data_IF_237254930050
#
_entry.id   IF_237254930050
#
_cell.length_a   1.000
_cell.length_b   1.000
_cell.length_c   1.000
_cell.angle_alpha   90.00
_cell.angle_beta   90.00
_cell.angle_gamma   90.00
#
_symmetry.space_group_name_H-M   'P 1'
#
loop_
_entity.id
_entity.type
_entity.pdbx_description
1 polymer ?
#
# COMPACT_ATOMS: atom_id res chain seq x y z
N UNK A 1 1.17 11.54 -23.07
CA UNK A 1 2.55 11.09 -22.60
C UNK A 1 2.17 10.50 -21.32
N UNK A 2 1.79 9.34 -21.71
CA UNK A 2 0.91 8.57 -20.22
C UNK A 2 2.37 7.57 -20.22
N UNK A 3 1.93 6.92 -18.91
CA UNK A 3 2.88 5.92 -18.31
C UNK A 3 4.41 6.44 -17.62
N UNK A 4 4.32 7.28 -17.40
CA UNK A 4 5.78 7.88 -16.33
C UNK A 4 5.27 7.79 -14.62
N UNK A 5 4.02 7.18 -14.34
CA UNK A 5 4.22 7.50 -12.76
C UNK A 5 3.38 5.99 -12.09
N UNK A 6 4.01 5.54 -12.57
CA UNK A 6 3.05 3.79 -12.00
C UNK A 6 4.07 3.35 -10.69
N UNK A 7 3.40 2.36 -10.33
CA UNK A 7 4.23 1.76 -8.98
C UNK A 7 6.01 1.77 -8.83
N UNK A 8 6.18 1.13 -10.60
CA UNK A 8 7.91 0.76 -10.57
C UNK A 8 8.49 1.82 -11.06
N UNK A 9 8.61 3.27 -10.93
CA UNK A 9 9.34 4.03 -11.75
C UNK A 9 9.32 5.21 -10.75
N UNK A 10 8.56 4.84 -9.25
CA UNK A 10 9.11 6.21 -8.32
C UNK A 10 10.37 5.70 -7.39
N UNK A 11 11.08 6.88 -7.05
CA UNK A 11 11.65 6.17 -5.61
C UNK A 11 11.30 5.42 -4.85
N UNK A 12 10.06 5.62 -3.97
CA UNK A 12 9.41 4.91 -2.99
C UNK A 12 9.31 3.43 -3.76
N UNK A 13 8.49 3.12 -5.12
CA UNK A 13 9.04 2.02 -5.53
C UNK A 13 10.09 0.89 -5.25
N UNK A 14 11.41 1.70 -5.96
CA UNK A 14 12.61 1.75 -5.90
C UNK A 14 13.30 1.09 -4.58
N UNK A 15 12.51 1.91 -3.69
CA UNK A 15 13.22 1.49 -2.49
C UNK A 15 12.43 0.37 -1.81
N UNK A 16 10.87 0.17 -2.38
CA UNK A 16 10.41 -1.15 -1.96
C UNK A 16 10.87 -2.07 -2.75
N UNK A 17 10.94 -2.36 -4.30
CA UNK A 17 11.69 -3.09 -4.51
C UNK A 17 13.04 -3.74 -4.22
N UNK A 18 13.69 -2.97 -3.85
CA UNK A 18 15.08 -2.92 -3.01
C UNK A 18 15.31 -3.62 -1.88
N UNK A 19 14.44 -3.35 -1.23
CA UNK A 19 14.34 -3.48 0.46
C UNK A 19 13.41 -5.50 0.00
N UNK A 20 12.54 -5.58 -0.78
CA UNK A 20 11.93 -6.71 -1.34
C UNK A 20 12.90 -7.57 -1.65
N UNK A 21 14.27 -7.50 -1.95
CA UNK A 21 14.91 -8.26 -2.89
C UNK A 21 14.80 -8.29 -4.35
N UNK A 22 13.82 -7.34 -5.44
CA UNK A 22 13.76 -7.38 -6.68
C UNK A 22 12.43 -7.53 -7.05
N UNK A 23 11.39 -7.68 -5.64
CA UNK A 23 9.98 -8.30 -5.61
C UNK A 23 9.42 -7.15 -5.35
N UNK A 24 8.89 -6.12 -6.33
CA UNK A 24 7.98 -4.53 -5.81
C UNK A 24 6.72 -5.44 -5.60
N UNK A 25 5.89 -6.73 -5.91
CA UNK A 25 4.80 -7.60 -5.83
C UNK A 25 5.01 -8.07 -4.02
N UNK A 26 5.41 -8.07 -3.41
CA UNK A 26 5.64 -8.08 -2.14
C UNK A 26 5.19 -7.08 -1.71
N UNK A 27 5.27 -5.92 -2.16
CA UNK A 27 4.13 -4.70 -1.36
C UNK A 27 5.39 -3.98 -0.02
N UNK A 28 4.63 -3.43 0.15
CA UNK A 28 4.63 -2.66 1.41
C UNK A 28 4.04 -2.41 2.46
N UNK A 29 3.76 -1.72 3.74
CA UNK A 29 2.52 -1.16 4.89
C UNK A 29 3.51 -0.07 5.53
N UNK A 30 2.56 1.33 5.88
CA UNK A 30 2.74 2.19 6.80
C UNK A 30 2.07 2.02 7.77
N UNK A 31 2.84 2.55 8.80
CA UNK A 31 2.76 2.55 10.32
C UNK A 31 2.51 4.30 10.29
N UNK A 32 1.49 4.76 11.08
CA UNK A 32 0.94 5.53 11.89
C UNK A 32 2.31 5.74 13.34
N UNK A 33 2.68 6.92 13.51
CA UNK A 33 3.71 6.94 14.96
C UNK A 33 3.02 6.82 15.61
N UNK A 34 2.46 7.74 16.73
CA UNK A 34 1.20 7.47 17.32
C UNK A 34 0.61 6.31 17.54
N UNK A 35 0.31 5.27 16.55
CA UNK A 35 -0.85 3.80 16.79
C UNK A 35 0.71 3.24 17.10
N UNK A 36 2.00 3.33 16.30
CA UNK A 36 2.92 2.67 16.36
C UNK A 36 3.54 2.62 17.96
N UNK A 37 2.97 3.96 18.60
CA UNK A 37 3.33 4.02 20.14
C UNK A 37 4.52 4.99 19.90
N UNK A 38 4.91 5.89 19.02
CA UNK A 38 5.87 7.10 18.81
C UNK A 38 4.95 7.89 19.82
N UNK A 39 4.95 8.71 20.69
CA UNK A 39 4.82 9.85 20.89
C UNK A 39 5.16 11.11 20.64
N UNK A 40 6.72 11.16 20.92
CA UNK A 40 7.24 12.30 19.79
C UNK A 40 8.85 11.36 19.47
N UNK A 41 8.90 11.90 18.53
CA UNK A 41 10.07 11.53 17.56
C UNK A 41 10.90 12.41 17.82
N UNK A 42 12.27 12.20 18.31
CA UNK A 42 13.55 13.19 18.38
C UNK A 42 13.72 13.05 16.74
N UNK A 43 14.40 14.54 16.48
CA UNK A 43 14.64 14.54 15.10
C UNK A 43 16.62 15.25 14.83
N UNK A 44 17.41 14.56 15.92
CA UNK A 44 18.57 15.02 15.94
C UNK A 44 19.47 15.24 14.59
N UNK A 45 18.72 14.85 13.97
CA UNK A 45 19.58 15.44 12.25
C UNK A 45 19.03 16.85 11.70
N UNK A 46 17.97 16.80 12.47
CA UNK A 46 17.82 18.61 11.46
C UNK A 46 18.17 19.29 13.01
N UNK A 47 18.33 20.90 12.41
CA UNK A 47 18.78 22.39 13.27
C UNK A 47 17.23 22.44 13.05
N UNK A 48 17.27 23.11 14.91
CA UNK A 48 15.98 24.00 15.18
C UNK A 48 14.53 23.37 15.32
N UNK A 49 14.36 22.07 15.00
CA UNK A 49 13.52 20.98 15.16
C UNK A 49 13.77 19.81 16.38
N UNK A 50 13.71 19.96 17.72
CA UNK A 50 14.33 19.10 18.53
C UNK A 50 13.53 17.71 18.53
N UNK A 51 11.97 17.85 17.97
CA UNK A 51 11.12 16.77 18.11
C UNK A 51 9.80 17.24 17.59
N UNK A 52 9.16 15.91 16.70
CA UNK A 52 8.46 16.11 16.42
C UNK A 52 7.06 14.68 16.81
N UNK A 53 5.86 15.57 17.10
CA UNK A 53 4.67 14.53 17.95
C UNK A 53 4.64 13.51 17.02
N UNK A 54 4.03 11.99 17.24
CA UNK A 54 4.06 10.84 16.56
C UNK A 54 2.77 11.06 15.82
N UNK A 55 1.68 11.92 15.89
CA UNK A 55 0.80 12.39 15.13
C UNK A 55 1.38 12.93 13.39
N UNK A 56 2.53 13.50 13.27
CA UNK A 56 3.25 13.82 11.98
C UNK A 56 3.98 12.80 11.42
N UNK A 57 4.04 11.59 11.94
CA UNK A 57 5.12 10.34 12.02
C UNK A 57 4.34 9.28 10.91
N UNK A 58 4.99 8.97 10.00
CA UNK A 58 5.02 8.04 8.89
C UNK A 58 6.40 7.17 8.56
N UNK A 59 5.58 5.46 8.65
CA UNK A 59 7.00 4.86 8.67
C UNK A 59 6.06 3.95 7.44
N UNK A 60 7.09 4.25 6.21
CA UNK A 60 7.23 2.97 5.49
C UNK A 60 7.92 1.53 5.84
N UNK A 61 7.24 0.18 5.83
CA UNK A 61 7.75 -0.53 5.86
C UNK A 61 7.34 -1.75 4.78
N UNK A 62 8.43 -2.06 3.81
CA UNK A 62 8.38 -3.33 2.73
C UNK A 62 8.57 -4.71 3.37
N UNK A 63 8.12 -5.89 2.57
CA UNK A 63 7.88 -6.76 3.26
C UNK A 63 9.24 -7.28 3.43
N UNK A 64 10.20 -6.74 2.59
CA UNK A 64 11.00 -7.28 2.85
C UNK A 64 11.89 -7.54 4.62
N UNK A 65 11.40 -6.52 5.55
CA UNK A 65 11.97 -6.19 6.61
C UNK A 65 11.64 -6.99 7.71
N UNK A 66 11.11 -8.83 7.09
CA UNK A 66 10.70 -9.60 7.57
C UNK A 66 11.94 -10.73 7.47
N UNK A 67 12.65 -10.65 6.66
CA UNK A 67 13.70 -11.87 5.99
C UNK A 67 15.03 -11.87 7.21
N UNK A 68 14.83 -10.65 7.87
CA UNK A 68 15.81 -10.78 8.88
C UNK A 68 15.33 -11.13 10.77
N UNK A 69 15.93 -12.00 11.43
CA UNK A 69 15.99 -11.59 13.04
C UNK A 69 15.21 -10.76 13.89
N UNK A 70 16.19 -9.42 13.06
CA UNK A 70 15.23 -8.19 13.59
C UNK A 70 15.78 -6.97 12.06
N UNK A 71 14.60 -6.34 12.07
CA UNK A 71 14.40 -4.96 10.77
C UNK A 71 15.70 -4.18 11.49
N UNK A 72 16.19 -3.99 10.02
CA UNK A 72 17.37 -3.23 9.88
C UNK A 72 16.42 -1.71 9.71
N UNK A 73 17.00 -1.11 10.83
CA UNK A 73 16.30 0.48 10.42
C UNK A 73 17.03 1.13 9.00
N UNK A 74 17.38 0.46 8.19
CA UNK A 74 18.02 1.02 6.67
C UNK A 74 17.00 0.37 5.90
N UNK A 75 15.95 -0.40 6.07
CA UNK A 75 15.11 -0.87 5.24
C UNK A 75 13.53 -0.34 5.93
N UNK A 76 13.46 0.81 6.23
CA UNK A 76 12.26 1.22 6.18
C UNK A 76 12.72 2.54 6.24
N UNK A 77 11.33 3.59 5.72
CA UNK A 77 11.76 5.23 5.50
C UNK A 77 10.60 5.76 6.65
N UNK A 78 10.93 7.29 7.05
CA UNK A 78 10.56 7.84 8.15
C UNK A 78 9.85 9.11 6.80
N UNK A 79 8.55 9.14 7.18
CA UNK A 79 7.98 10.08 6.30
C UNK A 79 7.59 11.52 7.46
N UNK A 80 8.22 12.60 7.66
CA UNK A 80 7.64 13.42 8.75
C UNK A 80 7.35 15.15 7.90
N UNK A 81 5.38 14.76 8.33
CA UNK A 81 4.87 16.15 7.71
C UNK A 81 4.99 17.57 8.49
N UNK A 82 5.66 18.29 7.66
CA UNK A 82 5.78 19.69 8.34
C UNK A 82 4.92 20.34 9.39
N UNK A 83 3.62 20.09 9.12
CA UNK A 83 2.54 20.72 10.07
C UNK A 83 3.19 20.46 11.32
N UNK A 84 3.48 19.32 11.40
CA UNK A 84 3.98 18.75 12.87
C UNK A 84 5.65 19.92 13.66
N UNK A 85 6.20 20.44 12.82
CA UNK A 85 7.35 21.21 13.29
C UNK A 85 6.76 22.97 13.51
N UNK A 86 7.37 23.33 14.52
CA UNK A 86 7.11 24.74 14.81
C UNK A 86 7.97 26.04 14.42
N UNK A 87 8.27 25.38 13.31
CA UNK A 87 9.06 26.14 12.24
C UNK A 87 8.50 26.23 10.52
N UNK A 88 8.91 27.50 9.89
CA UNK A 88 9.00 27.38 8.45
C UNK A 88 9.97 27.09 7.39
N UNK A 89 11.41 26.44 8.23
CA UNK A 89 12.29 26.33 7.54
C UNK A 89 13.17 24.76 8.24
N UNK A 90 13.65 24.42 7.49
CA UNK A 90 14.64 23.09 8.31
C UNK A 90 15.86 23.46 7.79
N UNK A 91 16.49 22.87 8.45
CA UNK A 91 18.17 22.46 8.16
C UNK A 91 18.69 21.00 8.25
N UNK A 92 19.49 20.24 7.72
CA UNK A 92 19.76 19.20 8.01
C UNK A 92 21.61 19.47 8.42
N UNK A 93 21.69 18.63 10.07
CA UNK A 93 22.90 19.13 10.62
C UNK A 93 24.53 18.77 9.81
N UNK A 94 23.86 17.54 9.09
CA UNK A 94 24.94 16.29 8.73
C UNK A 94 24.74 15.41 7.59
N UNK A 95 25.34 15.54 6.60
CA UNK A 95 24.72 14.46 5.58
C UNK A 95 24.18 14.56 4.14
N UNK A 96 23.68 13.84 3.59
CA UNK A 96 23.69 14.31 1.85
C UNK A 96 21.92 14.62 2.11
N UNK A 97 21.81 15.80 1.41
CA UNK A 97 20.18 16.34 1.21
C UNK A 97 19.53 16.42 -0.32
N UNK A 98 18.60 16.21 -0.30
CA UNK A 98 17.85 15.90 -2.14
C UNK A 98 16.83 17.03 -1.91
N UNK A 99 16.31 17.30 -2.62
CA UNK A 99 14.67 18.28 -3.23
C UNK A 99 14.64 17.15 -4.22
N UNK A 100 13.42 17.25 -4.07
CA UNK A 100 12.07 16.94 -4.76
C UNK A 100 10.69 17.60 -4.83
N UNK A 101 9.48 16.57 -5.60
CA UNK A 101 8.14 17.50 -5.13
C UNK A 101 7.77 15.84 -5.02
N UNK A 102 6.80 16.05 -3.85
CA UNK A 102 5.55 14.60 -3.63
C UNK A 102 5.68 13.92 -4.91
N UNK A 103 4.96 14.52 -6.01
CA UNK A 103 4.78 14.06 -7.27
C UNK A 103 5.62 12.94 -7.45
N UNK A 104 7.15 13.58 -8.14
CA UNK A 104 7.98 12.66 -8.11
C UNK A 104 8.39 11.59 -7.16
N UNK A 105 8.36 11.79 -6.02
CA UNK A 105 8.87 10.94 -4.85
C UNK A 105 7.70 9.95 -4.98
N UNK A 106 6.40 9.80 -4.91
CA UNK A 106 5.13 9.08 -4.03
C UNK A 106 4.67 8.79 -5.55
N UNK A 107 4.07 7.72 -5.79
CA UNK A 107 3.35 7.02 -7.24
C UNK A 107 1.95 7.97 -6.96
N UNK A 108 1.54 8.18 -8.19
CA UNK A 108 0.35 9.51 -8.46
C UNK A 108 -0.85 8.07 -8.92
N UNK A 109 -2.13 8.36 -8.60
CA UNK A 109 -3.51 7.90 -8.82
C UNK A 109 -3.83 7.64 -10.37
N UNK A 110 -3.63 8.69 -11.34
CA UNK A 110 -3.90 8.08 -12.57
C UNK A 110 -3.53 6.91 -13.15
N UNK A 111 -3.42 5.74 -12.26
CA UNK A 111 -3.73 4.15 -12.90
C UNK A 111 -5.36 3.57 -12.69
N UNK A 112 -6.46 4.46 -12.19
CA UNK A 112 -7.37 4.63 -12.07
C UNK A 112 -8.52 4.89 -12.51
N UNK A 113 -7.94 5.24 -14.54
CA UNK A 113 -8.61 7.09 -14.83
C UNK A 113 -8.86 7.82 -15.21
N UNK A 114 -9.08 8.66 -15.97
CA UNK A 114 -8.79 10.08 -16.20
C UNK A 114 -8.73 11.38 -15.49
N UNK A 115 -9.29 11.10 -14.10
CA UNK A 115 -8.94 11.67 -12.81
C UNK A 115 -7.63 12.57 -12.59
N UNK A 116 -8.15 13.64 -12.00
CA UNK A 116 -6.91 14.80 -11.85
C UNK A 116 -5.81 14.06 -10.39
N UNK A 117 -4.83 13.42 -10.95
CA UNK A 117 -4.28 12.28 -10.40
C UNK A 117 -3.46 12.83 -8.88
N UNK A 118 -3.98 13.38 -8.01
CA UNK A 118 -3.73 13.59 -6.63
C UNK A 118 -3.00 12.46 -6.12
N UNK A 119 -1.82 13.20 -5.52
CA UNK A 119 -1.31 11.59 -4.44
C UNK A 119 -2.45 11.38 -3.26
N UNK A 120 -2.15 10.37 -2.89
CA UNK A 120 -2.89 9.49 -1.65
C UNK A 120 -2.70 9.69 -0.81
N UNK A 121 -3.52 10.44 0.30
CA UNK A 121 -3.31 10.84 1.90
C UNK A 121 -2.66 9.84 2.98
N UNK A 122 -3.23 8.49 2.33
CA UNK A 122 -2.93 7.38 3.48
C UNK A 122 -1.23 7.17 3.33
N UNK A 123 -0.56 8.08 3.03
CA UNK A 123 0.74 7.72 3.02
C UNK A 123 1.44 8.54 4.21
N UNK A 124 0.60 9.14 4.56
CA UNK A 124 0.96 10.48 5.73
C UNK A 124 -0.13 10.47 7.02
N UNK A 125 0.63 10.24 8.06
CA UNK A 125 -0.34 11.14 9.44
C UNK A 125 -0.56 12.08 9.25
N UNK A 126 -1.90 12.97 10.40
CA UNK A 126 -2.25 13.74 10.38
C UNK A 126 -3.11 14.48 9.82
N UNK A 127 -3.02 16.26 9.86
CA UNK A 127 -3.72 17.03 8.90
C UNK A 127 -2.87 17.33 7.46
N UNK A 128 -3.57 16.77 6.43
CA UNK A 128 -2.90 16.44 5.40
C UNK A 128 -3.78 17.52 4.05
N UNK A 129 -4.62 17.89 4.21
CA UNK A 129 -5.34 18.70 3.60
C UNK A 129 -4.51 20.19 3.72
N UNK A 130 -4.43 20.10 1.75
CA UNK A 130 -3.40 21.56 1.46
C UNK A 130 -1.82 20.87 1.01
N UNK A 131 -1.69 19.71 2.14
CA UNK A 131 -0.53 19.25 2.89
C UNK A 131 0.18 18.09 1.55
N UNK A 132 -0.69 17.61 0.96
CA UNK A 132 -0.18 16.66 0.14
C UNK A 132 -0.61 16.34 -1.28
N UNK A 133 -0.22 17.76 -1.74
CA UNK A 133 -0.32 17.30 -3.05
C UNK A 133 0.88 17.32 -4.05
N UNK A 134 0.70 17.31 -5.58
CA UNK A 134 1.79 17.02 -6.03
C UNK A 134 3.00 17.74 -6.03
N UNK A 135 2.67 18.86 -6.03
CA UNK A 135 3.91 19.84 -5.89
C UNK A 135 4.41 20.16 -4.52
N UNK A 136 4.09 19.46 -3.53
CA UNK A 136 4.65 19.76 -2.00
C UNK A 136 6.04 19.57 -2.44
N UNK A 137 6.61 20.61 -2.02
CA UNK A 137 7.88 20.36 -1.61
C UNK A 137 8.83 19.29 -0.38
N UNK A 138 9.27 18.28 -0.89
CA UNK A 138 10.33 17.33 -0.38
C UNK A 138 11.83 17.43 -0.04
N UNK A 139 12.07 17.26 0.90
CA UNK A 139 13.13 16.64 1.55
C UNK A 139 13.57 15.52 1.57
N UNK A 140 14.52 15.12 0.75
CA UNK A 140 15.53 13.97 1.38
C UNK A 140 16.62 14.10 2.27
N UNK A 141 16.93 13.43 3.83
CA UNK A 141 18.24 13.65 4.57
C UNK A 141 18.53 12.00 4.59
N UNK A 142 19.39 11.84 3.52
CA UNK A 142 19.84 10.52 3.32
C UNK A 142 20.77 10.27 4.12
N UNK A 143 21.39 10.92 5.32
CA UNK A 143 22.59 11.16 5.99
C UNK A 143 23.53 11.32 5.53
N UNK A 144 24.98 9.82 6.02
CA UNK A 144 26.19 10.01 5.03
C UNK A 144 25.74 9.16 3.65
N UNK A 145 24.48 8.30 3.12
CA UNK A 145 24.31 7.12 2.36
C UNK A 145 23.97 8.00 0.82
N UNK A 146 24.14 7.73 0.08
CA UNK A 146 24.05 8.23 -1.65
C UNK A 146 21.94 8.09 -1.53
N UNK A 147 22.11 8.79 -2.64
CA UNK A 147 20.33 8.07 -2.80
C UNK A 147 20.46 6.80 -3.66
N UNK A 148 21.26 6.29 -4.38
CA UNK A 148 21.34 5.29 -4.90
C UNK A 148 21.30 3.75 -3.99
N UNK A 149 22.51 4.23 -2.73
CA UNK A 149 22.45 3.36 -1.45
C UNK A 149 21.00 3.08 -0.98
N UNK A 150 19.90 4.19 -0.83
CA UNK A 150 19.20 4.51 -0.13
C UNK A 150 17.44 3.84 -1.09
N UNK A 151 17.79 4.36 -2.18
CA UNK A 151 16.62 4.02 -3.10
C UNK A 151 17.23 3.36 -4.13
N UNK A 152 17.88 2.58 -4.77
CA UNK A 152 18.32 1.82 -6.01
C UNK A 152 19.30 2.65 -6.87
N UNK A 153 20.16 1.90 -8.02
CA UNK A 153 20.45 2.73 -8.80
C UNK A 153 20.09 3.15 -9.62
N UNK A 154 18.74 2.81 -9.94
CA UNK A 154 17.63 3.34 -10.75
C UNK A 154 17.44 5.29 -10.59
N UNK A 155 17.80 5.47 -9.14
CA UNK A 155 17.28 6.54 -9.01
C UNK A 155 17.99 7.79 -9.78
N UNK A 156 19.09 7.67 -10.44
CA UNK A 156 19.61 8.76 -10.84
C UNK A 156 19.58 8.10 -12.76
N UNK A 157 19.32 6.96 -13.22
CA UNK A 157 19.74 6.03 -14.28
C UNK A 157 18.58 6.84 -15.30
N UNK A 158 16.93 7.21 -14.99
CA UNK A 158 16.48 7.50 -15.61
C UNK A 158 16.47 9.54 -16.70
N UNK A 159 17.42 9.52 -16.15
CA UNK A 159 17.12 10.81 -16.89
C UNK A 159 16.68 11.86 -16.70
N UNK A 160 15.36 11.53 -16.01
CA UNK A 160 14.58 12.28 -15.13
C UNK A 160 15.06 12.83 -13.84
N UNK A 161 16.24 12.65 -13.18
CA UNK A 161 16.70 12.33 -11.65
C UNK A 161 16.12 13.57 -11.24
N UNK A 162 14.80 13.19 -10.15
CA UNK A 162 13.91 14.22 -9.88
C UNK A 162 14.57 14.76 -8.45
N UNK A 163 15.63 14.95 -7.98
CA UNK A 163 16.58 15.12 -7.03
C UNK A 163 17.60 16.31 -7.32
N UNK A 164 17.47 17.02 -7.08
CA UNK A 164 18.51 18.82 -7.28
C UNK A 164 19.42 18.27 -5.75
N UNK A 165 20.59 18.59 -5.87
CA UNK A 165 21.35 18.95 -4.32
C UNK A 165 20.73 19.55 -3.81
N UNK A 166 19.86 19.13 -2.23
CA UNK A 166 19.37 20.19 -2.06
C UNK A 166 19.92 21.58 -1.23
N UNK A 167 19.17 22.60 -1.37
CA UNK A 167 19.90 23.82 -0.42
C UNK A 167 19.87 23.42 1.03
N UNK A 168 20.68 23.83 1.70
CA UNK A 168 20.56 24.07 3.33
C UNK A 168 20.89 25.40 3.83
N UNK A 169 20.20 25.93 4.67
CA UNK A 169 18.71 25.35 5.23
C UNK A 169 17.51 25.57 3.69
N UNK A 170 17.09 24.12 3.53
CA UNK A 170 15.64 23.82 2.87
C UNK A 170 14.70 24.98 3.34
N UNK A 171 14.38 25.92 2.14
CA UNK A 171 13.64 27.09 2.35
C UNK A 171 12.17 26.55 1.64
N UNK A 172 11.09 26.58 2.65
CA UNK A 172 9.98 25.81 1.65
C UNK A 172 8.45 27.07 1.69
N UNK A 173 9.40 28.46 1.75
CA UNK A 173 7.88 29.57 1.37
C UNK A 173 6.62 29.61 1.94
N UNK A 174 6.83 29.05 3.59
CA UNK A 174 5.84 28.92 4.64
C UNK A 174 4.65 27.70 3.73
N UNK A 175 4.93 26.76 2.83
CA UNK A 175 4.44 26.04 1.94
C UNK A 175 4.40 24.72 2.92
N UNK A 176 3.18 23.70 2.93
CA UNK A 176 3.77 22.69 3.58
C UNK A 176 4.45 21.57 2.83
N UNK A 177 5.23 21.23 3.52
CA UNK A 177 6.86 20.18 3.31
C UNK A 177 6.69 19.06 3.68
N UNK A 178 7.76 18.44 3.17
CA UNK A 178 7.74 16.76 3.96
C UNK A 178 9.15 16.38 3.81
N UNK A 179 9.91 15.98 4.94
CA UNK A 179 10.94 15.12 4.82
C UNK A 179 10.66 13.77 5.03
N UNK A 180 11.45 13.03 4.51
CA UNK A 180 11.67 11.64 4.08
C UNK A 180 13.37 11.43 4.37
N UNK A 181 13.17 9.83 5.53
CA UNK A 181 15.02 9.81 5.49
C UNK A 181 14.25 8.46 5.94
N UNK A 182 15.56 8.01 5.98
CA UNK A 182 15.82 6.07 6.15
C UNK A 182 15.80 6.21 7.51
N UNK A 183 15.10 4.85 8.28
CA UNK A 183 14.92 5.21 9.55
C UNK A 183 16.31 5.12 10.19
N UNK A 184 17.11 4.47 9.99
CA UNK A 184 18.70 4.81 10.54
C UNK A 184 18.77 6.43 10.92
N UNK A 185 18.34 6.99 9.88
CA UNK A 185 18.87 8.46 10.14
C UNK A 185 18.08 9.42 11.35
N UNK A 186 16.70 8.83 11.37
CA UNK A 186 15.97 9.43 12.62
C UNK A 186 16.24 8.47 13.79
N UNK A 187 15.73 7.22 14.14
CA UNK A 187 15.92 6.37 14.97
C UNK A 187 17.60 6.09 15.51
N UNK A 188 18.23 6.34 14.86
CA UNK A 188 19.56 5.87 15.08
C UNK A 188 20.11 4.36 14.93
N UNK A 189 21.12 3.31 14.88
CA UNK A 189 21.40 2.16 15.04
C UNK A 189 20.95 1.24 16.06
N UNK A 190 20.43 2.08 17.53
CA UNK A 190 20.23 0.98 18.23
C UNK A 190 18.53 1.40 18.91
N UNK A 191 17.69 2.03 18.01
CA UNK A 191 16.57 1.98 18.28
C UNK A 191 15.67 0.77 18.34
N UNK A 192 14.49 0.68 19.73
CA UNK A 192 14.17 -0.57 19.89
C UNK A 192 12.68 -0.42 18.61
N UNK A 193 12.41 0.76 18.32
CA UNK A 193 11.09 0.66 17.80
C UNK A 193 10.99 -0.11 16.66
N UNK A 194 11.79 -0.20 15.57
CA UNK A 194 11.76 -0.42 14.32
C UNK A 194 12.55 -1.83 14.24
N UNK A 195 12.93 -2.18 15.67
CA UNK A 195 13.24 -3.91 15.43
C UNK A 195 12.07 -4.74 15.83
N UNK A 196 10.96 -3.64 16.62
CA UNK A 196 9.92 -4.97 16.66
C UNK A 196 8.84 -4.82 15.60
N UNK A 197 9.50 -5.61 14.12
CA UNK A 197 9.08 -5.85 12.96
C UNK A 197 7.20 -6.22 13.03
N UNK A 198 7.31 -7.19 14.31
CA UNK A 198 5.82 -7.58 14.37
C UNK A 198 4.66 -6.31 15.03
N UNK A 199 5.12 -5.71 15.80
CA UNK A 199 4.40 -4.61 16.47
C UNK A 199 4.09 -3.49 15.30
N UNK A 200 5.07 -3.19 14.19
CA UNK A 200 5.18 -2.31 13.23
C UNK A 200 4.04 -2.82 12.62
N UNK A 201 4.06 -3.86 11.88
CA UNK A 201 3.11 -4.79 10.82
C UNK A 201 1.82 -4.57 11.11
N UNK A 202 1.84 -4.95 12.86
CA UNK A 202 0.27 -4.62 13.46
C UNK A 202 -0.02 -3.27 13.39
N UNK A 203 0.73 -2.44 13.62
CA UNK A 203 -0.12 -0.92 13.50
C UNK A 203 -0.09 -0.73 11.70
N UNK A 204 0.54 -1.23 11.12
CA UNK A 204 0.67 -0.56 9.34
C UNK A 204 -0.81 -1.06 8.95
N UNK A 205 -0.79 -0.22 7.31
CA UNK A 205 -1.84 -0.71 6.63
C UNK A 205 -1.61 -0.36 5.04
N UNK A 206 -1.88 -1.08 4.65
CA UNK A 206 -1.66 -1.43 2.78
C UNK A 206 -1.13 0.06 2.42
N UNK A 207 0.11 0.15 1.90
CA UNK A 207 1.18 0.91 1.60
C UNK A 207 0.40 1.65 0.22
N UNK A 208 -0.52 2.67 -0.54
CA UNK A 208 -1.11 2.93 -1.45
C UNK A 208 -0.25 2.94 -2.36
N UNK A 209 -0.20 2.44 -3.65
CA UNK A 209 0.33 2.36 -5.54
C UNK A 209 1.89 2.44 -5.12
N UNK A 210 2.58 1.96 -3.88
CA UNK A 210 4.04 1.61 -3.93
C UNK A 210 4.29 0.98 -2.73
N UNK A 211 3.36 0.05 -2.81
CA UNK A 211 3.25 -1.16 -2.29
C UNK A 211 2.25 -2.29 -2.20
N UNK A 212 1.33 -1.84 -2.83
CA UNK A 212 -0.34 -2.31 -3.29
C UNK A 212 0.35 -3.91 -4.18
N UNK A 213 0.11 -5.02 -3.86
CA UNK A 213 -0.20 -6.43 -4.70
C UNK A 213 -1.24 -5.95 -5.26
N UNK A 214 -1.19 -5.79 -6.18
CA UNK A 214 -2.59 -5.69 -6.67
C UNK A 214 -2.60 -7.14 -8.19
N UNK A 215 -3.13 -7.95 -8.08
CA UNK A 215 -3.42 -9.31 -8.62
C UNK A 215 -4.36 -9.60 -9.48
N UNK A 216 -4.69 -10.29 -10.13
CA UNK A 216 -6.12 -10.76 -11.06
C UNK A 216 -5.79 -12.28 -11.15
N UNK A 217 -6.74 -12.40 -11.04
CA UNK A 217 -7.10 -14.36 -11.05
C UNK A 217 -8.52 -14.26 -12.12
N UNK A 218 -8.44 -15.11 -12.82
CA UNK A 218 -9.47 -15.73 -13.70
C UNK A 218 -9.61 -17.29 -13.37
N UNK A 219 -10.76 -17.49 -13.16
CA UNK A 219 -11.41 -19.14 -13.11
C UNK A 219 -12.01 -19.04 -13.94
N UNK A 220 -12.14 -20.12 -14.90
CA UNK A 220 -13.33 -20.10 -16.01
C UNK A 220 -13.43 -21.61 -16.10
N UNK A 221 -15.05 -21.90 -15.94
CA UNK A 221 -15.38 -23.44 -15.90
C UNK A 221 -16.69 -23.30 -16.54
N UNK A 222 -16.55 -24.99 -17.74
CA UNK A 222 -17.76 -24.94 -18.75
C UNK A 222 -19.05 -24.62 -18.03
N UNK A 223 -19.89 -24.49 -18.22
CA UNK A 223 -21.53 -24.32 -17.87
C UNK A 223 -22.26 -25.76 -18.13
N UNK A 224 -22.19 -26.84 -18.44
CA UNK A 224 -22.86 -27.95 -19.22
C UNK A 224 -24.20 -27.86 -17.95
N UNK A 225 -25.23 -28.21 -18.87
CA UNK A 225 -26.41 -28.36 -18.25
C UNK A 225 -27.04 -29.75 -18.52
N UNK A 226 -27.45 -30.92 -17.37
CA UNK A 226 -27.98 -32.02 -17.04
C UNK A 226 -29.51 -32.12 -17.11
N UNK A 227 -30.38 -31.83 -17.25
CA UNK A 227 -31.84 -31.70 -17.34
C UNK A 227 -32.27 -30.90 -16.64
N UNK A 228 -31.43 -29.55 -17.11
CA UNK A 228 -32.29 -28.64 -16.27
C UNK A 228 -31.39 -28.11 -15.18
N UNK A 229 -30.42 -28.75 -15.21
CA UNK A 229 -29.46 -27.92 -14.02
C UNK A 229 -28.36 -28.22 -14.35
N UNK A 230 -27.40 -27.45 -13.87
CA UNK A 230 -25.48 -26.86 -14.14
C UNK A 230 -25.13 -28.34 -14.17
N UNK A 231 -24.18 -28.95 -14.25
CA UNK A 231 -23.63 -29.99 -13.85
C UNK A 231 -22.16 -29.57 -13.26
N UNK A 232 -21.98 -28.16 -13.23
CA UNK A 232 -20.70 -27.45 -13.00
C UNK A 232 -20.65 -27.50 -11.43
N UNK A 233 -20.11 -27.80 -10.57
CA UNK A 233 -20.06 -27.93 -9.20
C UNK A 233 -19.96 -26.46 -8.38
N UNK A 234 -19.50 -26.04 -9.06
CA UNK A 234 -19.06 -24.38 -8.89
C UNK A 234 -20.05 -23.33 -8.91
N UNK A 235 -20.77 -23.72 -9.38
CA UNK A 235 -22.33 -22.52 -9.91
C UNK A 235 -23.05 -21.97 -8.74
N UNK A 236 -23.71 -23.05 -8.06
CA UNK A 236 -24.24 -22.63 -6.73
C UNK A 236 -23.72 -23.00 -5.64
N UNK A 237 -22.43 -23.03 -5.28
CA UNK A 237 -21.76 -22.34 -4.50
C UNK A 237 -21.21 -21.01 -4.15
N UNK A 238 -21.59 -20.52 -2.49
CA UNK A 238 -21.55 -19.69 -2.47
C UNK A 238 -20.66 -18.59 -2.34
N UNK A 239 -20.00 -17.32 -2.90
CA UNK A 239 -18.55 -16.71 -3.25
C UNK A 239 -17.91 -17.15 -2.00
N UNK A 240 -18.21 -17.14 -0.60
CA UNK A 240 -17.48 -16.97 0.61
C UNK A 240 -16.79 -18.59 0.63
N UNK A 241 -17.53 -19.62 0.88
CA UNK A 241 -17.75 -21.30 0.23
C UNK A 241 -16.48 -21.41 -1.17
N UNK A 242 -16.51 -20.37 -1.86
CA UNK A 242 -15.78 -20.72 -3.33
C UNK A 242 -14.29 -20.53 -2.81
N UNK A 243 -14.05 -19.42 -2.25
CA UNK A 243 -12.99 -19.21 -1.75
C UNK A 243 -12.12 -19.72 -0.89
N UNK A 244 -12.52 -20.52 -0.36
CA UNK A 244 -11.92 -21.86 0.50
C UNK A 244 -11.85 -22.83 -0.45
N UNK A 245 -12.48 -23.25 -1.56
CA UNK A 245 -12.45 -24.57 -2.22
C UNK A 245 -11.28 -24.53 -3.10
N UNK A 246 -10.37 -25.52 -2.98
CA UNK A 246 -9.21 -25.92 -4.24
C UNK A 246 -8.87 -24.66 -5.64
N UNK A 247 -9.88 -25.01 -6.21
CA UNK A 247 -10.20 -24.32 -7.04
C UNK A 247 -9.88 -22.64 -7.40
N UNK A 248 -10.43 -22.16 -6.61
CA UNK A 248 -10.31 -20.68 -5.85
C UNK A 248 -8.76 -20.54 -5.52
N UNK A 249 -8.59 -21.34 -4.52
CA UNK A 249 -7.25 -20.93 -3.55
C UNK A 249 -6.22 -21.14 -4.76
N UNK A 250 -5.90 -22.05 -5.92
CA UNK A 250 -4.95 -21.97 -7.27
C UNK A 250 -5.38 -20.77 -7.65
N UNK A 251 -6.22 -20.16 -7.90
CA UNK A 251 -6.92 -19.01 -8.74
C UNK A 251 -5.92 -17.73 -7.88
N UNK A 252 -6.64 -17.85 -6.85
CA UNK A 252 -5.83 -16.26 -6.15
C UNK A 252 -4.80 -16.63 -5.56
N UNK A 253 -3.90 -17.91 -5.56
CA UNK A 253 -1.96 -17.94 -5.13
C UNK A 253 -1.38 -17.34 -6.65
N UNK A 254 -2.10 -17.96 -7.77
CA UNK A 254 -1.90 -17.04 -9.13
C UNK A 254 -2.03 -15.90 -9.45
N UNK A 255 -2.60 -15.26 -8.36
CA UNK A 255 -3.19 -13.58 -8.25
C UNK A 255 -2.41 -13.35 -7.09
N UNK A 256 -1.16 -14.03 -6.98
CA UNK A 256 -0.43 -13.51 -5.31
C UNK A 256 -0.86 -13.04 -4.28
N UNK A 257 -1.74 -13.85 -4.15
CA UNK A 257 -2.51 -13.31 -2.23
C UNK A 257 -1.51 -13.95 -1.76
N UNK A 258 -0.73 -14.67 -1.69
CA UNK A 258 0.39 -14.75 -0.68
C UNK A 258 1.14 -15.12 -1.68
N UNK A 259 2.69 -15.12 -0.66
CA UNK A 259 4.39 -15.60 -1.37
C UNK A 259 4.25 -16.43 -0.98
N UNK A 260 3.13 -17.45 -0.01
CA UNK A 260 3.64 -18.98 0.18
C UNK A 260 3.02 -20.42 -0.78
N UNK A 261 3.51 -21.11 -1.02
CA UNK A 261 3.10 -22.22 -1.76
C UNK A 261 2.03 -23.01 -2.34
N UNK A 262 0.91 -21.99 -0.55
CA UNK A 262 -0.38 -22.68 -0.81
C UNK A 262 -1.17 -21.53 -0.33
N UNK A 263 -2.54 -21.32 -0.52
CA UNK A 263 -3.39 -20.34 0.14
C UNK A 263 -4.10 -21.28 1.57
N UNK A 264 -3.68 -20.64 2.46
CA UNK A 264 -4.37 -20.73 3.53
C UNK A 264 -5.02 -19.81 4.63
N UNK A 265 -5.88 -19.81 4.50
CA UNK A 265 -6.83 -18.59 5.31
C UNK A 265 -6.90 -18.82 6.47
N UNK A 266 -6.34 -18.21 7.49
CA UNK A 266 -5.67 -18.00 9.09
C UNK A 266 -6.66 -17.71 9.75
N UNK A 267 -7.52 -16.62 8.95
CA UNK A 267 -8.87 -16.01 9.70
C UNK A 267 -9.26 -15.74 8.55
N UNK A 268 -10.85 -16.04 8.01
CA UNK A 268 -11.72 -15.47 7.18
C UNK A 268 -12.06 -16.03 6.07
N UNK A 269 -12.46 -15.98 5.00
CA UNK A 269 -12.62 -14.94 4.38
C UNK A 269 -13.69 -14.46 4.83
N UNK A 270 -13.75 -13.01 5.22
CA UNK A 270 -15.09 -12.42 5.75
C UNK A 270 -15.56 -11.63 4.59
N UNK A 271 -17.05 -11.64 4.82
CA UNK A 271 -17.34 -10.14 4.11
C UNK A 271 -17.21 -8.85 4.31
N UNK A 272 -16.90 -8.03 3.35
CA UNK A 272 -16.55 -6.65 3.94
C UNK A 272 -17.65 -6.05 3.58
N UNK A 273 -17.96 -5.23 4.33
CA UNK A 273 -19.52 -4.66 4.04
C UNK A 273 -18.93 -2.93 4.32
N UNK A 274 -19.81 -2.09 3.89
CA UNK A 274 -19.57 -0.56 4.45
C UNK A 274 -21.19 -0.18 4.56
N UNK A 275 -20.86 -0.30 6.11
CA UNK A 275 -22.44 0.19 6.73
C UNK A 275 -22.88 1.50 6.46
N UNK A 276 -24.05 1.65 5.64
CA UNK A 276 -24.94 2.57 5.08
C UNK A 276 -24.50 3.16 3.51
N UNK A 277 -23.31 2.17 2.60
CA UNK A 277 -22.84 3.41 1.64
C UNK A 277 -22.11 2.48 0.82
N UNK A 278 -22.27 0.88 0.45
CA UNK A 278 -22.20 0.48 -0.36
C UNK A 278 -23.15 0.64 -1.32
N UNK A 279 -22.80 1.31 -2.67
CA UNK A 279 -23.04 1.32 -3.93
C UNK A 279 -23.26 -0.06 -4.62
N UNK A 280 -24.16 -0.74 -5.23
CA UNK A 280 -24.05 -1.68 -5.63
C UNK A 280 -22.75 -1.99 -6.85
N UNK A 281 -21.92 -1.77 -6.54
CA UNK A 281 -20.41 -1.43 -7.40
C UNK A 281 -20.89 -2.85 -8.65
N UNK A 282 -21.27 -2.88 -9.67
CA UNK A 282 -21.66 -3.57 -10.26
C UNK A 282 -20.16 -3.39 -11.51
N UNK A 283 -19.76 -4.60 -12.49
CA UNK A 283 -18.94 -4.27 -13.52
C UNK A 283 -19.29 -5.41 -14.81
N UNK A 284 -19.11 -4.88 -16.06
CA UNK A 284 -19.46 -5.97 -16.93
C UNK A 284 -18.73 -7.28 -17.48
N UNK A 285 -19.18 -8.14 -17.04
CA UNK A 285 -18.10 -9.97 -16.99
C UNK A 285 -19.14 -10.20 -18.24
N UNK A 286 -18.32 -10.50 -19.16
CA UNK A 286 -18.91 -11.42 -20.47
C UNK A 286 -20.18 -10.71 -20.94
N UNK A 287 -20.22 -9.36 -21.32
CA UNK A 287 -20.96 -8.65 -21.28
C UNK A 287 -22.55 -8.91 -20.81
N UNK A 288 -22.43 -8.91 -19.49
CA UNK A 288 -23.30 -8.95 -18.07
C UNK A 288 -22.84 -8.09 -17.35
N UNK A 289 -23.88 -6.91 -16.82
CA UNK A 289 -24.24 -6.67 -15.64
C UNK A 289 -23.83 -7.69 -14.37
N UNK A 290 -22.60 -7.58 -13.62
CA UNK A 290 -22.12 -8.16 -12.81
C UNK A 290 -21.98 -7.96 -10.78
N UNK A 291 -22.59 -8.21 -9.93
CA UNK A 291 -22.43 -7.43 -8.67
C UNK A 291 -20.99 -7.92 -8.52
N UNK A 292 -19.75 -7.04 -7.70
CA UNK A 292 -18.84 -6.99 -7.19
C UNK A 292 -18.89 -7.35 -5.81
N UNK A 293 -18.61 -8.68 -5.20
CA UNK A 293 -19.02 -9.09 -3.58
C UNK A 293 -17.11 -8.82 -3.31
N UNK A 294 -16.61 -8.27 -2.01
CA UNK A 294 -15.90 -7.84 -1.36
C UNK A 294 -15.34 -8.78 0.08
N UNK A 295 -14.49 -9.18 -0.06
CA UNK A 295 -14.00 -10.26 1.21
C UNK A 295 -12.44 -9.65 1.62
N UNK A 296 -12.26 -9.95 3.10
CA UNK A 296 -11.01 -9.68 3.48
C UNK A 296 -11.06 -10.83 4.70
N UNK A 297 -9.53 -10.88 5.16
CA UNK A 297 -9.25 -11.87 5.97
C UNK A 297 -7.51 -12.01 5.73
N UNK A 298 -7.23 -13.28 6.53
CA UNK A 298 -5.63 -13.24 6.63
C UNK A 298 -5.43 -14.60 6.03
N UNK A 299 -4.19 -14.31 5.22
CA UNK A 299 -3.59 -15.72 4.94
C UNK A 299 -2.49 -15.93 4.90
N UNK A 300 -1.79 -17.42 5.54
CA UNK A 300 -0.36 -17.29 5.24
C UNK A 300 0.38 -17.07 4.40
N UNK A 301 1.81 -16.94 5.10
CA UNK A 301 2.97 -16.74 4.19
C UNK A 301 4.27 -17.25 4.64
N UNK A 302 5.27 -17.04 3.30
CA UNK A 302 6.35 -17.77 4.14
C UNK A 302 7.39 -16.63 5.09
N UNK A 303 7.25 -15.78 4.66
CA UNK A 303 7.85 -14.91 5.91
C UNK A 303 6.99 -14.28 6.88
N UNK A 304 5.34 -14.56 7.12
CA UNK A 304 4.56 -13.99 8.43
C UNK A 304 3.65 -13.91 7.46
N UNK A 305 2.54 -13.46 8.13
CA UNK A 305 1.17 -13.90 7.49
C UNK A 305 0.51 -12.33 6.72
N UNK A 306 -0.45 -12.32 5.67
CA UNK A 306 -0.85 -11.43 5.20
C UNK A 306 -1.94 -10.98 5.28
N UNK A 307 -2.72 -9.38 5.22
CA UNK A 307 -3.68 -9.04 5.30
C UNK A 307 -4.19 -8.86 3.92
N UNK A 308 -5.70 -9.64 3.75
CA UNK A 308 -5.85 -9.74 2.12
C UNK A 308 -7.19 -9.03 2.05
N UNK A 309 -7.54 -8.18 0.59
CA UNK A 309 -8.72 -8.20 0.37
C UNK A 309 -8.88 -8.99 -1.04
N UNK A 310 -10.21 -9.25 -1.02
CA UNK A 310 -10.44 -9.81 -2.36
C UNK A 310 -11.15 -9.59 -3.04
N UNK A 311 -11.56 -8.74 -3.95
CA UNK A 311 -12.93 -8.31 -4.81
C UNK A 311 -13.24 -9.48 -5.63
N UNK A 312 -14.57 -9.89 -5.82
CA UNK A 312 -15.04 -11.44 -6.69
C UNK A 312 -15.89 -10.47 -7.40
N UNK A 313 -15.85 -10.92 -8.76
CA UNK A 313 -17.35 -10.99 -9.70
C UNK A 313 -17.69 -12.15 -10.52
N UNK A 314 -18.48 -12.60 -10.49
CA UNK A 314 -19.10 -13.88 -11.51
C UNK A 314 -20.09 -13.95 -12.12
N UNK A 315 -19.77 -14.26 -13.19
CA UNK A 315 -21.20 -14.55 -14.67
C UNK A 315 -21.13 -15.63 -14.71
N UNK A 316 -22.47 -16.46 -15.14
CA UNK A 316 -23.25 -18.07 -15.12
C UNK A 316 -23.49 -17.67 -16.53
N UNK A 317 -23.62 -16.93 -17.73
CA UNK A 317 -24.21 -16.84 -18.74
C UNK A 317 -24.61 -17.90 -19.61
N UNK A 318 -22.65 -18.43 -20.08
CA UNK A 318 -22.83 -19.46 -21.25
C UNK A 318 -21.38 -20.45 -20.51
N UNK A 319 -20.52 -19.60 -19.87
CA UNK A 319 -19.74 -20.75 -18.91
C UNK A 319 -19.52 -19.96 -17.48
N UNK A 320 -19.61 -20.72 -16.53
CA UNK A 320 -19.16 -20.11 -15.05
C UNK A 320 -17.71 -19.55 -15.02
N UNK A 321 -17.70 -18.04 -14.89
CA UNK A 321 -16.31 -17.24 -15.31
C UNK A 321 -16.39 -16.42 -13.37
N UNK A 322 -15.14 -16.49 -12.88
CA UNK A 322 -15.14 -16.11 -11.46
C UNK A 322 -13.69 -15.05 -11.97
N UNK A 323 -13.52 -14.13 -11.82
CA UNK A 323 -12.69 -12.59 -11.82
C UNK A 323 -12.42 -12.52 -10.19
N UNK A 324 -11.44 -12.67 -9.94
CA UNK A 324 -10.64 -12.05 -8.62
C UNK A 324 -9.47 -10.81 -8.87
N UNK A 325 -9.65 -9.50 -8.01
CA UNK A 325 -8.56 -8.49 -7.65
C UNK A 325 -8.91 -8.92 -6.46
N UNK A 326 -7.21 -8.63 -6.29
CA UNK A 326 -6.96 -9.38 -4.76
C UNK A 326 -5.45 -8.34 -4.37
N UNK A 327 -5.85 -7.55 -3.10
CA UNK A 327 -4.79 -6.46 -2.58
C UNK A 327 -4.42 -7.42 -1.44
N UNK A 328 -3.09 -7.32 -0.84
CA UNK A 328 -2.65 -7.93 0.49
C UNK A 328 -1.62 -6.70 1.13
N UNK A 329 -1.14 -6.65 2.34
CA UNK A 329 -0.34 -6.24 2.87
C UNK A 329 0.31 -7.13 3.81
N UNK A 330 1.32 -6.80 4.34
CA UNK A 330 1.97 -7.77 5.49
C UNK A 330 1.69 -7.61 6.80
N UNK A 331 1.44 -8.49 7.63
CA UNK A 331 0.78 -8.25 9.22
C UNK A 331 1.90 -9.06 9.72
N UNK A 332 2.57 -8.14 10.81
CA UNK A 332 3.06 -9.09 11.87
C UNK A 332 2.65 -10.60 12.61
N UNK A 333 1.25 -10.12 12.88
CA UNK A 333 1.18 -11.40 13.32
C UNK A 333 -0.85 -11.86 12.79
N UNK A 334 -0.91 -12.86 12.86
CA UNK A 334 -2.27 -13.30 12.64
C UNK A 334 -3.33 -12.54 13.16
N UNK A 335 -3.16 -12.77 14.84
CA UNK A 335 -4.02 -11.64 15.76
C UNK A 335 -4.14 -10.50 15.20
N UNK A 336 -3.42 -10.03 14.96
CA UNK A 336 -3.48 -8.06 14.92
C UNK A 336 -4.66 -7.89 13.70
N UNK A 337 -4.81 -8.82 12.27
CA UNK A 337 -5.90 -8.47 11.84
C UNK A 337 -7.27 -9.22 12.22
N UNK A 338 -7.51 -10.03 13.42
CA UNK A 338 -9.06 -9.61 14.00
C UNK A 338 -9.63 -8.57 14.81
N UNK A 339 -8.16 -7.38 15.45
CA UNK A 339 -8.55 -6.30 15.13
C UNK A 339 -8.60 -5.12 14.43
N UNK A 340 -7.86 -5.61 13.27
CA UNK A 340 -8.46 -4.91 11.83
C UNK A 340 -9.34 -5.22 10.87
N UNK A 341 -10.19 -5.92 11.55
CA UNK A 341 -11.79 -6.67 10.71
C UNK A 341 -12.76 -6.37 11.56
N UNK A 342 -12.60 -5.69 13.10
CA UNK A 342 -13.93 -5.22 13.20
C UNK A 342 -14.03 -3.96 13.18
N UNK A 343 -13.07 -3.00 13.22
CA UNK A 343 -12.85 -1.82 12.32
C UNK A 343 -12.87 -1.73 11.06
N UNK A 344 -14.04 -1.86 10.23
CA UNK A 344 -13.87 -0.96 9.44
C UNK A 344 -12.19 -0.24 8.73
N UNK A 345 -11.69 -0.36 7.97
CA UNK A 345 -10.22 0.97 8.04
C UNK A 345 -10.56 2.13 8.56
N UNK A 346 -10.49 2.69 9.92
CA UNK A 346 -10.68 3.49 10.72
C UNK A 346 -9.93 4.77 10.39
N UNK A 347 -9.92 5.16 8.98
CA UNK A 347 -9.26 6.10 8.69
C UNK A 347 -9.64 7.23 9.68
N UNK A 348 -8.91 8.43 9.96
CA UNK A 348 -10.07 9.01 11.39
C UNK A 348 -10.96 9.77 10.31
N UNK A 349 -12.21 9.98 11.68
CA UNK A 349 -13.43 10.63 11.00
C UNK A 349 -13.00 11.78 11.49
N UNK A 350 -12.74 12.62 9.97
CA UNK A 350 -12.62 13.82 9.21
C UNK A 350 -11.96 14.01 7.74
N UNK A 351 -12.63 13.48 6.81
CA UNK A 351 -12.78 14.12 5.98
C UNK A 351 -14.24 13.08 4.67
N UNK A 352 -14.95 13.66 4.64
CA UNK A 352 -16.09 13.37 3.52
C UNK A 352 -15.19 13.17 2.02
N UNK A 353 -14.18 12.71 2.00
CA UNK A 353 -13.46 12.23 0.75
C UNK A 353 -12.48 11.27 0.97
N UNK A 354 -13.17 10.18 2.43
CA UNK A 354 -12.04 8.80 2.53
C UNK A 354 -12.45 7.70 1.29
N UNK A 355 -12.08 7.33 0.72
CA UNK A 355 -11.49 6.26 0.10
C UNK A 355 -10.42 4.99 0.70
N UNK A 356 -10.90 4.36 1.59
CA UNK A 356 -10.35 3.25 2.18
C UNK A 356 -9.13 2.45 1.17
N UNK A 357 -8.10 2.12 1.23
CA UNK A 357 -7.26 1.25 0.61
C UNK A 357 -7.75 -0.24 -0.39
N UNK A 358 -9.04 -0.65 1.00
CA UNK A 358 -9.66 -1.46 0.43
C UNK A 358 -10.37 -1.31 -0.79
N UNK A 359 -11.46 -0.38 -0.92
CA UNK A 359 -12.39 0.12 -1.90
C UNK A 359 -11.49 0.99 -3.20
N UNK A 360 -10.13 1.31 -3.19
CA UNK A 360 -9.78 1.37 -4.28
C UNK A 360 -8.59 0.45 -5.33
N UNK A 361 -8.65 -0.79 -4.17
CA UNK A 361 -8.96 -1.99 -5.10
C UNK A 361 -9.89 -2.95 -5.06
N UNK A 362 -10.93 -2.45 -5.13
CA UNK A 362 -12.36 -2.52 -5.70
C UNK A 362 -12.62 -1.70 -7.44
N UNK A 363 -12.20 -0.45 -7.26
CA UNK A 363 -12.38 -0.03 -8.41
C UNK A 363 -11.16 -0.14 -8.96
N UNK A 364 -9.66 -0.58 -8.65
CA UNK A 364 -9.18 -1.47 -9.80
C UNK A 364 -9.74 -2.38 -10.57
N UNK A 365 -9.97 -3.18 -9.91
CA UNK A 365 -11.16 -4.59 -10.47
C UNK A 365 -12.27 -4.15 -11.29
N UNK A 366 -12.51 -3.18 -11.09
CA UNK A 366 -13.88 -2.61 -12.06
C UNK A 366 -13.24 -1.94 -13.61
N UNK A 367 -12.20 -1.46 -13.31
CA UNK A 367 -11.60 -0.50 -14.44
C UNK A 367 -10.90 -2.12 -14.96
N UNK A 368 -10.26 -2.97 -14.82
CA UNK A 368 -9.63 -3.80 -15.13
C UNK A 368 -10.58 -5.23 -16.32
N UNK A 369 -11.59 -5.10 -14.93
CA UNK A 369 -12.13 -6.43 -15.81
C UNK A 369 -13.16 -5.83 -17.03
N UNK A 370 -13.79 -4.80 -16.64
CA UNK A 370 -14.07 -3.50 -18.07
C UNK A 370 -13.01 -3.63 -19.55
N UNK A 371 -12.45 -3.80 -19.37
CA UNK A 371 -10.66 -4.04 -20.49
C UNK A 371 -10.64 -5.22 -21.00
N UNK A 372 -11.41 -6.46 -20.10
CA UNK A 372 -11.05 -7.74 -20.25
C UNK A 372 -12.53 -8.35 -20.92
N UNK A 373 -13.24 -7.67 -21.34
CA UNK A 373 -14.75 -7.63 -21.79
C UNK A 373 -14.54 -7.01 -23.18
N UNK A 374 -13.32 -6.70 -23.52
CA UNK A 374 -13.08 -5.55 -25.20
C UNK A 374 -12.12 -5.94 -25.83
N UNK A 375 -11.36 -7.09 -25.89
CA UNK A 375 -10.44 -8.00 -26.12
C UNK A 375 -10.84 -9.05 -26.52
#
# INVERSE_FOLDING_TARGET
MADRHGPLRTPIGWFVERVNGGAISEGAAVAYGDEFGIDTLPTPFLENVSSISGGYVSVLAPTGVRRRDQADPNDVLVFLNSKGFDTETVSVRDGNVFEASAGEVFPSRPWLGDGDGGLTTTWLNGDVDGAFDKSTPLLLATGDRSLEEVFGEQARATGNNPFDTGNNPFDTGNNPFLVVAPGNVVFGDGSSHVRDVERLLDASRPAPLGGGTFGLGVLSTPNASVAGQSANPLVDVETKELLQREEAREMLKRAGVTDADEVEWLAGPKVAYREGKDPDFVTELLGSETAIESFTGVVSGREGPWWTGVHVARSSADDHVIAAGVQRAPLGTAKAAAKKGDTTLHMPVATTKGDTTLFAGREYMVSVVERLAIE
#
